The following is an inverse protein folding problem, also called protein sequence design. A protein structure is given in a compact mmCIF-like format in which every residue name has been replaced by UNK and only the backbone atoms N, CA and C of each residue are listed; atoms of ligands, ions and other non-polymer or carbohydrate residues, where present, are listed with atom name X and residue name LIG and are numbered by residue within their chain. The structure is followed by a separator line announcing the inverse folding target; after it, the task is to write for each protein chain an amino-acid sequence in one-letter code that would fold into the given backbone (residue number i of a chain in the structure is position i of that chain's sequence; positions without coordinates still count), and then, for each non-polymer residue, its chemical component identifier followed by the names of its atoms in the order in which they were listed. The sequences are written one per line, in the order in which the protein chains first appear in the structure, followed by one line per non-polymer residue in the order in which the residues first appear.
data_IF_046350055388
#
_entry.id   IF_046350055388
#
_cell.length_a   1.000
_cell.length_b   1.000
_cell.length_c   1.000
_cell.angle_alpha   90.00
_cell.angle_beta   90.00
_cell.angle_gamma   90.00
#
_symmetry.space_group_name_H-M   'P 1'
#
loop_
_entity.id
_entity.type
_entity.pdbx_description
1 polymer ?
#
# COMPACT_ATOMS: atom_id res chain seq x y z
N UNK A 1 -12.44 -14.14 -22.85
CA UNK A 1 -12.32 -15.41 -22.03
C UNK A 1 -11.18 -15.93 -22.48
N UNK A 2 -9.75 -16.05 -22.03
CA UNK A 2 -8.66 -16.85 -22.43
C UNK A 2 -8.97 -18.17 -23.18
N UNK A 3 -8.08 -18.36 -24.15
CA UNK A 3 -8.40 -19.58 -24.84
C UNK A 3 -7.99 -21.13 -24.16
N UNK A 4 -9.11 -22.28 -24.23
CA UNK A 4 -8.71 -23.43 -23.54
C UNK A 4 -7.69 -24.25 -22.87
N UNK A 5 -6.56 -23.89 -24.66
CA UNK A 5 -5.58 -24.07 -24.25
C UNK A 5 -4.57 -23.52 -23.60
N UNK A 6 -4.29 -22.46 -23.01
CA UNK A 6 -3.90 -21.47 -22.46
C UNK A 6 -4.07 -21.46 -20.71
N UNK A 7 -5.13 -21.53 -21.12
CA UNK A 7 -5.55 -22.22 -19.44
C UNK A 7 -5.22 -23.66 -18.89
N UNK A 8 -5.22 -24.70 -19.50
CA UNK A 8 -5.15 -26.01 -19.57
C UNK A 8 -3.71 -25.97 -19.48
N UNK A 9 -2.77 -24.91 -20.62
CA UNK A 9 -0.88 -25.61 -20.60
C UNK A 9 -0.66 -24.34 -18.60
N UNK A 10 -1.96 -23.67 -18.64
CA UNK A 10 -1.05 -23.25 -17.11
C UNK A 10 -1.47 -24.32 -16.11
N UNK A 11 -2.41 -24.46 -15.87
CA UNK A 11 -2.23 -26.12 -14.75
C UNK A 11 -2.17 -27.32 -15.02
N UNK A 12 -1.63 -27.59 -15.91
CA UNK A 12 -1.16 -28.79 -16.00
C UNK A 12 0.05 -28.64 -16.48
N UNK A 13 1.33 -30.28 -15.74
CA UNK A 13 2.13 -30.19 -16.52
C UNK A 13 2.22 -31.24 -17.66
N UNK A 14 2.37 -30.95 -19.05
CA UNK A 14 2.45 -32.27 -20.20
C UNK A 14 3.73 -33.14 -19.29
N UNK A 15 2.93 -34.83 -19.29
CA UNK A 15 4.02 -35.50 -19.22
C UNK A 15 4.47 -36.40 -20.33
N UNK A 16 3.74 -35.67 -21.96
CA UNK A 16 3.93 -36.78 -22.56
C UNK A 16 2.38 -37.44 -23.39
N UNK A 17 2.58 -38.61 -24.57
CA UNK A 17 1.87 -39.07 -24.84
C UNK A 17 -0.02 -38.57 -24.93
N UNK A 18 0.14 -37.49 -24.45
CA UNK A 18 -1.83 -36.70 -24.06
C UNK A 18 -1.61 -37.33 -22.58
N UNK A 19 -0.47 -37.17 -21.26
CA UNK A 19 -0.61 -37.26 -20.13
C UNK A 19 -0.53 -36.09 -19.67
N UNK A 20 -1.22 -35.07 -18.80
CA UNK A 20 -1.32 -34.50 -18.11
C UNK A 20 -1.64 -34.41 -17.08
N UNK A 21 -0.45 -33.79 -15.74
CA UNK A 21 -0.84 -33.66 -14.46
C UNK A 21 -0.98 -32.26 -13.80
N UNK A 22 -2.09 -32.64 -13.48
CA UNK A 22 -2.61 -31.21 -12.52
C UNK A 22 -1.97 -30.91 -11.65
N UNK A 23 -1.43 -29.13 -11.63
CA UNK A 23 0.06 -29.28 -10.56
C UNK A 23 -1.24 -28.40 -9.52
N UNK A 24 -2.17 -28.25 -9.36
CA UNK A 24 -2.93 -27.91 -7.58
C UNK A 24 -3.24 -29.32 -7.01
N UNK A 25 -3.35 -30.58 -7.48
CA UNK A 25 -3.50 -31.69 -7.04
C UNK A 25 -2.72 -32.85 -6.99
N UNK A 26 -1.74 -32.44 -8.07
CA UNK A 26 -1.19 -33.65 -8.74
C UNK A 26 -1.64 -35.04 -9.46
N UNK A 27 -3.16 -34.56 -9.44
CA UNK A 27 -3.74 -35.73 -10.00
C UNK A 27 -3.48 -36.29 -11.78
N UNK A 28 -2.95 -36.82 -12.23
CA UNK A 28 -2.71 -37.15 -13.85
C UNK A 28 -4.00 -37.58 -14.11
N UNK A 29 -4.22 -36.92 -15.32
CA UNK A 29 -5.36 -37.15 -16.79
C UNK A 29 -5.25 -37.18 -17.90
N UNK A 30 -5.50 -37.84 -18.60
CA UNK A 30 -5.17 -38.46 -20.14
C UNK A 30 -6.43 -37.60 -20.68
N UNK A 31 -5.69 -37.03 -21.55
CA UNK A 31 -6.61 -36.05 -22.71
C UNK A 31 -7.50 -37.37 -23.64
N UNK A 32 -8.32 -37.03 -23.66
CA UNK A 32 -9.29 -38.07 -24.05
C UNK A 32 -9.03 -37.51 -25.65
N UNK A 33 -8.79 -38.47 -26.79
CA UNK A 33 -8.78 -37.99 -28.36
C UNK A 33 -9.72 -37.29 -28.86
N UNK A 34 -10.09 -36.59 -29.77
CA UNK A 34 -10.82 -36.08 -30.45
C UNK A 34 -11.17 -34.83 -29.03
N UNK A 35 -11.52 -34.78 -28.25
CA UNK A 35 -11.75 -34.00 -27.39
C UNK A 35 -11.20 -32.79 -26.87
N UNK A 36 -9.69 -32.48 -27.69
CA UNK A 36 -8.92 -31.55 -27.70
C UNK A 36 -8.70 -30.92 -25.87
N UNK A 37 -9.01 -30.07 -25.28
CA UNK A 37 -8.89 -29.35 -24.02
C UNK A 37 -9.95 -29.40 -22.58
N UNK A 38 -10.77 -29.82 -23.75
CA UNK A 38 -12.37 -29.78 -22.65
C UNK A 38 -12.27 -30.95 -21.96
N UNK A 39 -11.82 -31.96 -21.76
CA UNK A 39 -12.01 -32.97 -20.47
C UNK A 39 -11.22 -32.43 -19.84
N UNK A 40 -9.29 -31.38 -19.67
CA UNK A 40 -8.81 -30.97 -18.97
C UNK A 40 -9.51 -29.95 -18.16
N UNK A 41 -9.88 -28.71 -19.28
CA UNK A 41 -11.37 -27.95 -18.31
C UNK A 41 -12.19 -28.60 -17.87
N UNK A 42 -13.10 -29.78 -17.66
CA UNK A 42 -14.46 -29.96 -17.12
C UNK A 42 -13.57 -30.38 -15.78
N UNK A 43 -12.63 -30.57 -15.57
CA UNK A 43 -11.93 -31.34 -14.69
C UNK A 43 -11.85 -29.90 -13.55
N UNK A 44 -10.49 -28.85 -14.04
CA UNK A 44 -10.98 -27.82 -13.44
C UNK A 44 -11.82 -27.20 -13.30
N UNK A 45 -13.32 -26.92 -13.54
CA UNK A 45 -14.48 -26.89 -13.47
C UNK A 45 -15.16 -27.26 -12.27
N UNK A 46 -15.39 -28.48 -12.46
CA UNK A 46 -15.78 -29.34 -11.21
C UNK A 46 -14.86 -29.58 -10.31
N UNK A 47 -13.80 -29.60 -9.90
CA UNK A 47 -12.52 -29.43 -8.95
C UNK A 47 -12.14 -28.36 -7.81
N UNK A 48 -11.78 -27.35 -8.92
CA UNK A 48 -11.46 -25.95 -8.77
C UNK A 48 -12.51 -25.04 -8.87
N UNK A 49 -12.78 -24.86 -7.61
CA UNK A 49 -13.97 -23.73 -8.39
C UNK A 49 -14.14 -22.24 -8.45
N UNK A 50 -11.95 -22.27 -7.84
CA UNK A 50 -11.65 -20.73 -8.27
C UNK A 50 -10.44 -20.61 -9.30
N UNK A 51 -10.26 -21.77 -9.69
CA UNK A 51 -9.46 -21.78 -11.10
C UNK A 51 -9.48 -20.56 -11.92
N UNK A 52 -10.58 -19.93 -12.55
CA UNK A 52 -10.75 -18.88 -13.54
C UNK A 52 -9.98 -17.17 -12.27
N UNK A 53 -10.27 -17.37 -11.23
CA UNK A 53 -10.13 -16.54 -10.56
C UNK A 53 -8.23 -16.75 -10.14
N UNK A 54 -7.74 -18.00 -9.76
CA UNK A 54 -6.38 -17.75 -10.01
C UNK A 54 -5.62 -17.53 -11.15
N UNK A 55 -6.46 -18.42 -12.33
CA UNK A 55 -5.74 -17.66 -13.84
C UNK A 55 -5.64 -16.40 -13.91
N UNK A 56 -6.50 -15.30 -13.91
CA UNK A 56 -7.01 -14.36 -13.61
C UNK A 56 -5.95 -13.09 -12.90
N UNK A 57 -5.59 -13.84 -11.92
CA UNK A 57 -4.70 -13.11 -10.78
C UNK A 57 -3.19 -13.73 -11.18
N UNK A 58 -2.69 -14.46 -11.70
CA UNK A 58 -1.79 -14.98 -11.94
C UNK A 58 -1.38 -13.89 -13.34
N UNK A 59 -2.16 -14.08 -14.44
CA UNK A 59 -2.16 -13.04 -15.60
C UNK A 59 -1.96 -11.39 -15.15
N UNK A 60 -1.81 -11.13 -14.01
CA UNK A 60 -1.86 -9.86 -13.95
C UNK A 60 -0.96 -9.58 -13.04
N UNK A 61 -0.21 -9.91 -12.52
CA UNK A 61 0.55 -10.71 -11.49
C UNK A 61 2.34 -10.92 -11.93
N UNK A 62 1.67 -11.59 -13.07
CA UNK A 62 2.61 -12.85 -13.93
C UNK A 62 3.26 -13.48 -12.83
N UNK A 63 2.81 -14.05 -11.71
CA UNK A 63 2.82 -14.77 -10.92
C UNK A 63 2.91 -16.52 -11.03
N UNK A 64 3.75 -17.20 -10.76
CA UNK A 64 3.75 -18.55 -11.19
C UNK A 64 2.57 -19.42 -10.25
N UNK A 65 1.96 -20.53 -10.69
CA UNK A 65 1.26 -21.69 -9.99
C UNK A 65 1.55 -22.23 -9.12
N UNK A 66 2.62 -21.80 -9.00
CA UNK A 66 3.15 -23.09 -7.07
C UNK A 66 3.09 -21.39 -6.24
N UNK A 67 2.21 -20.24 -6.71
CA UNK A 67 1.93 -19.15 -5.58
C UNK A 67 0.47 -19.70 -4.91
N UNK A 68 0.02 -20.44 -5.44
CA UNK A 68 -1.36 -20.66 -5.34
C UNK A 68 -1.80 -22.16 -5.44
N UNK A 69 -0.84 -23.20 -4.99
CA UNK A 69 -0.75 -24.74 -4.09
C UNK A 69 -1.20 -24.48 -2.95
N UNK A 70 -1.86 -25.35 -2.46
CA UNK A 70 -2.36 -25.88 -0.93
C UNK A 70 -1.04 -26.48 -0.27
N UNK A 71 0.03 -25.68 -0.10
CA UNK A 71 0.74 -25.85 0.61
C UNK A 71 1.10 -25.00 1.54
N UNK A 72 1.02 -25.11 2.87
CA UNK A 72 1.36 -23.88 3.63
C UNK A 72 2.75 -22.90 3.83
N UNK A 73 3.44 -23.19 2.90
CA UNK A 73 3.82 -22.41 2.20
C UNK A 73 3.90 -21.17 1.67
N UNK A 74 3.04 -21.93 1.00
CA UNK A 74 2.22 -20.57 -0.58
C UNK A 74 1.41 -19.86 0.41
N UNK A 75 0.81 -20.33 1.24
CA UNK A 75 -0.10 -19.16 2.34
C UNK A 75 0.62 -18.81 3.17
N UNK A 76 1.83 -18.88 3.47
CA UNK A 76 3.32 -18.14 3.89
C UNK A 76 3.81 -16.66 3.39
N UNK A 77 3.61 -17.65 1.79
CA UNK A 77 4.12 -16.27 0.94
C UNK A 77 3.37 -15.37 0.77
N UNK A 78 2.05 -15.22 0.78
CA UNK A 78 1.29 -14.79 0.55
C UNK A 78 1.22 -13.65 2.12
N UNK A 79 1.14 -14.78 2.81
CA UNK A 79 0.88 -13.67 4.27
C UNK A 79 2.56 -12.66 4.51
N UNK A 80 3.56 -13.49 4.36
CA UNK A 80 4.64 -12.28 4.25
C UNK A 80 4.34 -11.45 3.00
N UNK A 81 3.95 -11.33 2.13
CA UNK A 81 3.53 -10.12 1.15
C UNK A 81 2.79 -9.08 1.55
N UNK A 82 1.40 -9.28 2.02
CA UNK A 82 0.56 -8.55 2.71
C UNK A 82 1.28 -8.10 3.89
N UNK A 83 2.02 -9.01 4.36
CA UNK A 83 2.96 -8.01 5.64
C UNK A 83 3.78 -6.99 5.32
N UNK A 84 4.32 -7.39 4.25
CA UNK A 84 5.67 -6.25 3.56
C UNK A 84 4.76 -5.06 3.21
N UNK A 85 3.58 -4.94 2.42
CA UNK A 85 2.43 -4.16 1.99
C UNK A 85 2.18 -3.10 3.34
N UNK A 86 1.55 -3.93 4.02
CA UNK A 86 0.81 -3.17 5.33
C UNK A 86 2.40 -2.56 5.90
N UNK A 87 3.66 -3.14 6.20
CA UNK A 87 4.81 -2.53 7.06
C UNK A 87 4.82 -1.18 6.00
N UNK A 88 5.32 -1.45 4.62
CA UNK A 88 5.36 -0.13 3.80
C UNK A 88 4.82 0.82 3.88
N UNK A 89 2.99 0.07 3.92
CA UNK A 89 2.24 1.47 3.80
C UNK A 89 2.29 2.50 5.60
N UNK A 90 2.70 1.24 6.51
CA UNK A 90 2.89 2.39 7.54
C UNK A 90 4.05 2.46 7.84
N UNK A 91 5.18 2.30 7.28
CA UNK A 91 6.30 3.23 7.01
C UNK A 91 6.25 4.83 6.36
N UNK A 92 5.35 4.84 5.50
CA UNK A 92 4.80 5.77 4.61
C UNK A 92 4.26 6.70 5.57
N UNK A 93 3.03 6.46 5.85
CA UNK A 93 2.54 7.37 6.95
C UNK A 93 2.91 7.42 8.09
N UNK A 94 3.63 7.09 8.74
CA UNK A 94 4.70 7.61 9.85
C UNK A 94 5.72 8.63 9.22
N UNK A 95 6.68 8.47 7.86
CA UNK A 95 7.21 9.55 7.37
C UNK A 95 6.15 10.86 7.19
N UNK A 96 4.94 10.69 6.54
CA UNK A 96 4.35 11.77 6.47
C UNK A 96 3.74 12.25 7.48
N UNK A 97 3.46 11.83 8.95
CA UNK A 97 3.17 12.35 10.15
C UNK A 97 4.40 12.96 10.91
N UNK A 98 5.58 12.52 10.65
CA UNK A 98 6.84 12.92 11.04
C UNK A 98 6.95 14.39 10.32
N UNK A 99 6.88 14.49 8.82
CA UNK A 99 6.63 15.60 8.05
C UNK A 99 5.90 16.85 8.58
N UNK A 100 4.47 16.48 8.72
CA UNK A 100 3.28 17.47 9.23
C UNK A 100 3.89 17.84 10.68
N UNK A 101 4.68 17.40 11.71
CA UNK A 101 5.12 17.58 12.95
C UNK A 101 6.05 18.31 12.67
N UNK A 102 6.80 18.23 11.92
CA UNK A 102 7.76 19.28 11.45
C UNK A 102 7.55 20.53 11.01
N UNK A 103 6.54 20.73 9.93
CA UNK A 103 6.00 21.86 9.33
C UNK A 103 5.23 22.66 11.03
N UNK A 104 4.63 22.08 11.50
CA UNK A 104 3.84 22.60 12.70
C UNK A 104 4.65 23.47 13.53
N UNK A 105 6.13 22.21 14.21
CA UNK A 105 7.29 23.26 14.69
C UNK A 105 8.12 24.54 13.93
N UNK A 106 8.05 24.68 12.68
CA UNK A 106 8.88 25.70 12.03
C UNK A 106 7.75 26.60 11.84
N UNK A 107 6.49 26.48 11.62
CA UNK A 107 5.49 27.36 11.92
C UNK A 107 5.41 28.30 13.20
N UNK A 108 5.69 27.82 14.38
CA UNK A 108 5.38 27.94 15.84
C UNK A 108 6.69 28.99 15.90
N UNK A 109 7.85 28.34 15.21
CA UNK A 109 9.52 29.50 15.73
C UNK A 109 8.86 30.56 14.79
N UNK A 110 7.94 30.57 14.19
CA UNK A 110 8.15 31.25 13.13
C UNK A 110 6.93 32.82 13.77
N UNK A 111 6.14 32.21 14.56
CA UNK A 111 5.42 32.99 15.32
C UNK A 111 5.89 34.09 16.56
N UNK A 112 7.17 33.59 16.75
CA UNK A 112 7.70 34.08 18.08
C UNK A 112 7.58 36.21 17.82
N UNK A 113 6.75 36.36 18.79
CA UNK A 113 6.37 37.68 18.81
C UNK A 113 7.50 38.59 18.89
N UNK A 114 8.38 39.16 18.30
CA UNK A 114 9.13 41.01 18.27
C UNK A 114 8.41 41.64 19.08
N UNK A 115 8.59 40.90 20.35
CA UNK A 115 8.10 42.23 21.42
C UNK A 115 9.25 42.94 21.25
N UNK A 116 8.28 44.25 20.61
CA UNK A 116 8.94 45.59 20.84
C UNK A 116 9.07 46.45 22.10
N UNK A 117 10.52 46.72 22.39
CA UNK A 117 10.94 47.05 23.76
C UNK A 117 10.30 48.44 23.90
N UNK A 118 9.11 48.46 24.28
CA UNK A 118 8.17 49.76 24.74
C UNK A 118 8.68 50.09 26.00
N UNK A 119 9.92 50.48 26.71
CA UNK A 119 10.33 51.09 27.80
C UNK A 119 11.87 52.12 28.34
N UNK A 120 11.03 53.47 27.33
CA UNK A 120 12.29 54.18 27.01
C UNK A 120 11.44 55.38 26.61
N UNK A 121 10.79 56.38 28.18
CA UNK A 121 11.28 57.74 28.42
C UNK A 121 11.17 58.25 29.39
N UNK A 122 11.90 57.88 30.51
CA UNK A 122 12.00 58.77 31.41
C UNK A 122 13.58 59.43 31.75
N UNK A 123 13.29 60.85 31.44
CA UNK A 123 14.43 61.49 31.65
C UNK A 123 14.27 62.97 30.99
N UNK A 124 13.20 63.82 31.39
CA UNK A 124 13.81 65.81 31.62
C UNK A 124 15.21 65.99 31.04
N UNK A 125 15.22 67.67 30.94
CA UNK A 125 14.28 68.59 30.88
C UNK A 125 14.09 69.40 29.76
N UNK A 126 13.59 70.78 29.90
CA UNK A 126 13.94 72.34 29.93
C UNK A 126 12.85 72.93 29.60
N UNK A 127 12.76 74.03 30.82
CA UNK A 127 11.99 75.06 30.66
C UNK A 127 11.37 75.77 29.29
N UNK A 128 10.09 76.46 29.50
CA UNK A 128 9.95 78.11 29.68
C UNK A 128 8.31 78.58 30.26
N UNK A 129 8.44 79.45 31.39
CA UNK A 129 7.42 80.57 31.71
C UNK A 129 6.29 80.65 31.36
N UNK A 130 5.38 81.17 31.90
CA UNK A 130 4.34 82.22 32.72
C UNK A 130 3.37 81.21 33.48
N UNK A 131 3.39 81.91 34.86
CA UNK A 131 3.39 83.29 35.18
C UNK A 131 1.52 83.74 35.77
N UNK A 132 1.33 83.62 37.05
CA UNK A 132 -0.14 84.03 36.92
C UNK A 132 -0.96 83.30 38.05
N UNK A 133 -1.59 83.98 39.38
CA UNK A 133 -1.61 84.55 40.37
C UNK A 133 -2.34 84.32 41.17
N UNK A 134 -2.04 84.22 42.59
CA UNK A 134 -3.05 84.97 43.83
C UNK A 134 -3.53 83.69 44.65
N UNK A 135 -2.89 83.46 45.66
CA UNK A 135 -3.71 83.05 46.91
C UNK A 135 -3.88 84.01 47.41
N UNK A 136 -4.64 84.83 48.60
CA UNK A 136 -5.42 84.02 49.86
C UNK A 136 -6.44 85.66 50.13
N UNK A 137 -6.99 85.24 51.27
CA UNK A 137 -7.55 86.61 51.96
C UNK A 137 -6.64 85.94 53.43
#
# INVERSE_FOLDING_TARGET
MAPNREICTFFYEDKGQGDYRCQLRGTSRKQQVGSGYSNLLSHLTSTHHDFEETYRASVATDAPLSSFGQDAEVHIAMFKRVLSLNNKYFSMVAFLEQEQEQELSEQELAQEPTEEMEEELTQKPTEEMAEGLTQKP
#
